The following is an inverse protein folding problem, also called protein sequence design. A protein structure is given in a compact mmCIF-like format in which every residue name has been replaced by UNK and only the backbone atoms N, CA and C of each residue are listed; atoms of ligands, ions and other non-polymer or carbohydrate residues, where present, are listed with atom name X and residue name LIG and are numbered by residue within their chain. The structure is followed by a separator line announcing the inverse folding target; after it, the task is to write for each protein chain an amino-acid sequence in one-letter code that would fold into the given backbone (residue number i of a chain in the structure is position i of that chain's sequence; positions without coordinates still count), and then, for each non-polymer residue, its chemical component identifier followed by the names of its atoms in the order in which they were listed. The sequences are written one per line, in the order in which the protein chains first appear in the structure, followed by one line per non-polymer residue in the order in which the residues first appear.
data_IF_319423427797
#
_entry.id   IF_319423427797
#
_cell.length_a   1.000
_cell.length_b   1.000
_cell.length_c   1.000
_cell.angle_alpha   90.00
_cell.angle_beta   90.00
_cell.angle_gamma   90.00
#
_symmetry.space_group_name_H-M   'P 1'
#
loop_
_entity.id
_entity.type
_entity.pdbx_description
1 polymer ?
#
# COMPACT_ATOMS: atom_id res chain seq x y z
N UNK A 1 -49.35 10.31 -44.81
CA UNK A 1 -49.61 9.44 -43.63
C UNK A 1 -48.27 9.46 -42.59
N UNK A 2 -48.13 10.21 -41.88
CA UNK A 2 -46.86 10.84 -40.71
C UNK A 2 -47.81 10.99 -39.47
N UNK A 3 -47.61 9.21 -38.80
CA UNK A 3 -48.01 9.25 -37.77
C UNK A 3 -46.68 9.86 -36.72
N UNK A 4 -47.32 10.39 -35.35
CA UNK A 4 -46.84 11.21 -34.43
C UNK A 4 -45.90 9.82 -33.51
N UNK A 5 -44.76 10.20 -33.60
CA UNK A 5 -43.95 9.19 -32.75
C UNK A 5 -44.36 9.64 -31.49
N UNK A 6 -44.46 8.45 -30.77
CA UNK A 6 -44.72 8.58 -28.87
C UNK A 6 -44.01 9.30 -28.11
N UNK A 7 -43.64 10.01 -27.57
CA UNK A 7 -42.33 10.38 -26.49
C UNK A 7 -41.92 9.14 -25.43
N UNK A 8 -42.74 8.74 -25.21
CA UNK A 8 -43.24 7.23 -24.37
C UNK A 8 -42.00 5.85 -25.26
N UNK A 9 -42.40 6.36 -26.53
CA UNK A 9 -41.94 5.31 -26.96
C UNK A 9 -40.06 5.58 -27.20
N UNK A 10 -39.58 6.86 -27.29
CA UNK A 10 -38.31 6.93 -27.59
C UNK A 10 -37.58 6.90 -25.86
N UNK A 11 -38.24 6.95 -24.98
CA UNK A 11 -37.87 6.86 -23.48
C UNK A 11 -37.28 5.34 -23.46
N UNK A 12 -38.50 4.53 -24.08
CA UNK A 12 -38.29 3.09 -23.31
C UNK A 12 -37.38 2.32 -24.13
N UNK A 13 -36.94 2.87 -25.53
CA UNK A 13 -36.22 2.47 -26.26
C UNK A 13 -34.47 2.59 -25.84
N UNK A 14 -34.84 4.25 -25.11
CA UNK A 14 -33.09 4.88 -24.18
C UNK A 14 -32.83 3.86 -23.31
N UNK A 15 -33.80 3.60 -22.69
CA UNK A 15 -33.58 3.05 -21.57
C UNK A 15 -33.15 1.60 -21.60
N UNK A 16 -33.89 0.67 -22.28
CA UNK A 16 -33.23 -0.69 -22.97
C UNK A 16 -31.79 -0.43 -23.57
N UNK A 17 -31.65 0.45 -24.22
CA UNK A 17 -30.48 0.00 -25.01
C UNK A 17 -29.35 0.78 -23.66
N UNK A 18 -29.48 1.37 -22.63
CA UNK A 18 -28.79 1.49 -21.68
C UNK A 18 -28.13 0.00 -21.27
N UNK A 19 -29.54 -0.71 -20.72
CA UNK A 19 -29.44 -2.29 -19.93
C UNK A 19 -29.04 -2.93 -20.44
N UNK A 20 -28.68 -2.87 -21.87
CA UNK A 20 -27.96 -3.87 -22.83
C UNK A 20 -26.61 -3.59 -22.82
N UNK A 21 -26.36 -2.73 -22.79
CA UNK A 21 -24.81 -2.10 -22.66
C UNK A 21 -23.97 -2.36 -20.67
N UNK A 22 -25.25 -2.64 -20.07
CA UNK A 22 -24.59 -3.06 -18.62
C UNK A 22 -23.63 -4.29 -18.42
N UNK A 23 -22.43 -4.04 -18.00
CA UNK A 23 -21.73 -4.61 -17.22
C UNK A 23 -21.05 -5.67 -17.57
N UNK A 24 -21.03 -6.26 -18.75
CA UNK A 24 -19.75 -7.13 -19.08
C UNK A 24 -17.92 -6.48 -19.81
N UNK A 25 -17.82 -6.51 -19.16
CA UNK A 25 -15.84 -5.39 -19.20
C UNK A 25 -15.41 -6.76 -18.81
N UNK A 26 -14.67 -6.68 -20.06
CA UNK A 26 -13.37 -7.36 -20.60
C UNK A 26 -11.99 -6.69 -20.28
N UNK A 27 -12.44 -5.63 -19.51
CA UNK A 27 -10.91 -4.98 -18.83
C UNK A 27 -10.53 -5.71 -17.63
N UNK A 28 -10.94 -6.66 -17.23
CA UNK A 28 -10.51 -7.47 -16.25
C UNK A 28 -10.37 -8.93 -16.19
N UNK A 29 -10.78 -9.55 -17.45
CA UNK A 29 -10.91 -10.72 -17.90
C UNK A 29 -9.20 -10.61 -18.38
N UNK A 30 -8.70 -9.92 -19.12
CA UNK A 30 -7.20 -9.99 -19.31
C UNK A 30 -6.00 -9.99 -18.39
N UNK A 31 -6.91 -9.54 -17.23
CA UNK A 31 -5.47 -9.86 -15.91
C UNK A 31 -5.73 -11.19 -15.37
N UNK A 32 -6.65 -11.97 -15.75
CA UNK A 32 -6.84 -12.92 -15.14
C UNK A 32 -6.01 -14.51 -15.83
N UNK A 33 -5.65 -13.80 -17.26
CA UNK A 33 -4.70 -14.49 -17.89
C UNK A 33 -3.05 -14.25 -17.56
N UNK A 34 -2.66 -13.77 -16.94
CA UNK A 34 -1.50 -12.97 -17.17
C UNK A 34 -0.97 -13.84 -15.20
N UNK A 35 -1.36 -14.78 -14.90
CA UNK A 35 -1.12 -15.00 -13.73
C UNK A 35 0.44 -15.47 -14.05
N UNK A 36 1.68 -14.94 -13.42
CA UNK A 36 3.01 -15.60 -13.71
C UNK A 36 3.21 -17.02 -13.01
N UNK A 37 3.54 -17.76 -13.93
CA UNK A 37 4.22 -19.30 -13.49
C UNK A 37 4.70 -19.68 -12.33
N UNK A 38 4.56 -20.26 -11.16
CA UNK A 38 4.94 -20.57 -9.76
C UNK A 38 6.77 -20.53 -10.21
N UNK A 39 7.40 -20.20 -9.26
CA UNK A 39 8.70 -19.68 -9.01
C UNK A 39 9.02 -21.47 -8.53
N UNK A 40 10.12 -21.97 -9.01
CA UNK A 40 10.76 -22.98 -8.46
C UNK A 40 11.66 -22.81 -7.40
N UNK A 41 11.38 -23.81 -6.28
CA UNK A 41 12.34 -22.96 -4.78
C UNK A 41 13.19 -23.18 -5.30
N UNK A 42 14.22 -22.03 -4.59
CA UNK A 42 15.87 -22.56 -4.93
C UNK A 42 15.97 -23.62 -4.19
N UNK A 43 17.69 -24.48 -4.21
CA UNK A 43 18.04 -25.34 -3.59
C UNK A 43 18.44 -24.58 -2.10
N UNK A 44 17.76 -25.55 -0.95
CA UNK A 44 18.16 -24.77 0.49
C UNK A 44 19.45 -26.25 0.57
N UNK A 45 20.91 -25.55 1.21
CA UNK A 45 21.54 -26.94 1.25
C UNK A 45 21.02 -27.17 2.80
N UNK A 46 20.94 -28.60 3.26
CA UNK A 46 21.30 -29.16 4.58
C UNK A 46 22.39 -28.92 5.06
N UNK A 47 21.74 -28.49 6.93
CA UNK A 47 22.83 -28.02 7.94
C UNK A 47 22.60 -29.58 8.59
N UNK A 48 24.25 -30.26 8.24
CA UNK A 48 23.88 -30.96 9.42
C UNK A 48 24.50 -30.96 11.09
N UNK A 49 23.61 -31.26 11.79
CA UNK A 49 23.14 -30.64 13.28
C UNK A 49 24.28 -30.76 14.37
N UNK A 50 25.69 -31.74 13.64
CA UNK A 50 26.71 -32.19 14.66
C UNK A 50 27.79 -31.56 14.00
N UNK A 51 27.80 -30.40 14.09
CA UNK A 51 29.33 -29.69 14.08
C UNK A 51 29.56 -28.19 14.53
N UNK A 52 28.36 -27.88 14.91
CA UNK A 52 27.94 -26.56 15.73
C UNK A 52 28.95 -26.76 17.13
N UNK A 53 29.91 -26.22 17.24
CA UNK A 53 30.84 -25.56 18.50
C UNK A 53 29.57 -25.47 19.64
N UNK A 54 29.60 -26.68 20.60
CA UNK A 54 28.58 -25.67 21.44
C UNK A 54 28.55 -24.15 21.99
N UNK A 55 26.98 -24.19 22.16
CA UNK A 55 26.47 -22.74 22.31
C UNK A 55 27.44 -21.85 23.45
N UNK A 56 27.98 -20.92 23.24
CA UNK A 56 28.23 -19.77 23.92
C UNK A 56 27.73 -19.12 24.99
N UNK A 57 28.01 -19.75 26.46
CA UNK A 57 27.41 -18.99 27.45
C UNK A 57 26.71 -17.67 27.13
N UNK A 58 26.07 -16.44 27.53
CA UNK A 58 25.81 -15.61 27.29
C UNK A 58 26.71 -14.84 27.75
N UNK A 59 27.05 -13.84 27.00
CA UNK A 59 28.10 -13.11 27.84
C UNK A 59 29.94 -13.53 27.56
N UNK A 60 30.19 -14.89 26.95
CA UNK A 60 31.65 -14.81 26.62
C UNK A 60 31.90 -14.93 25.17
N UNK A 61 31.08 -14.19 24.27
CA UNK A 61 30.86 -14.31 23.19
C UNK A 61 32.15 -12.82 22.99
N UNK A 62 33.74 -13.11 22.10
CA UNK A 62 34.19 -11.59 21.92
C UNK A 62 33.25 -10.25 20.91
N UNK A 63 33.21 -9.33 21.92
CA UNK A 63 32.35 -8.58 20.96
C UNK A 63 33.13 -8.42 19.77
N UNK A 64 34.35 -8.34 19.39
CA UNK A 64 35.37 -8.27 18.08
C UNK A 64 34.91 -9.33 17.09
N UNK A 65 34.05 -10.59 16.83
CA UNK A 65 33.58 -11.06 16.28
C UNK A 65 32.24 -10.59 15.79
N UNK A 66 31.53 -9.24 15.53
CA UNK A 66 30.55 -8.92 15.19
C UNK A 66 31.26 -7.39 14.45
N UNK A 67 30.79 -7.59 12.93
CA UNK A 67 31.01 -6.15 12.35
C UNK A 67 30.44 -4.97 12.95
N UNK A 68 31.13 -3.92 12.64
CA UNK A 68 30.75 -2.64 13.31
C UNK A 68 29.91 -2.38 12.43
N UNK A 69 28.28 -1.82 13.87
CA UNK A 69 27.23 -1.44 13.17
C UNK A 69 26.99 -0.44 12.16
N UNK A 70 26.41 0.10 10.98
CA UNK A 70 26.74 1.46 10.36
C UNK A 70 26.34 2.18 10.74
N UNK A 71 27.18 3.19 10.79
CA UNK A 71 27.14 4.38 11.38
C UNK A 71 25.82 5.59 11.12
N UNK A 72 25.19 4.94 10.18
CA UNK A 72 23.92 6.25 9.64
C UNK A 72 22.99 5.24 9.48
N UNK A 73 22.84 4.96 11.05
CA UNK A 73 21.56 4.33 11.47
C UNK A 73 20.35 6.08 11.28
N UNK A 74 19.29 6.36 10.23
CA UNK A 74 18.41 7.29 10.86
C UNK A 74 17.31 6.25 11.19
N UNK A 75 17.26 6.23 12.84
CA UNK A 75 16.05 5.90 13.50
C UNK A 75 15.86 7.12 14.16
N UNK A 76 14.89 7.33 13.88
CA UNK A 76 14.15 8.47 14.57
C UNK A 76 14.11 7.80 15.88
N UNK A 77 14.58 8.26 17.00
CA UNK A 77 14.82 7.74 18.51
C UNK A 77 13.37 8.33 19.24
N UNK A 78 12.58 7.07 19.16
CA UNK A 78 11.54 7.05 19.89
C UNK A 78 12.24 6.76 21.31
N UNK A 79 11.30 8.04 22.45
CA UNK A 79 11.88 7.42 23.85
C UNK A 79 10.68 5.82 23.82
N UNK A 80 11.79 5.03 24.76
CA UNK A 80 11.72 4.06 25.23
C UNK A 80 10.78 3.15 25.58
N UNK A 81 9.73 3.83 26.44
CA UNK A 81 8.44 3.93 26.31
C UNK A 81 7.19 3.80 26.01
N UNK A 82 7.64 4.02 24.73
CA UNK A 82 6.79 4.52 23.77
C UNK A 82 6.18 5.78 23.53
N UNK A 83 6.45 6.21 24.48
CA UNK A 83 5.90 7.86 24.26
C UNK A 83 5.99 9.06 23.77
N UNK A 84 4.94 9.50 23.08
CA UNK A 84 5.65 10.89 22.55
C UNK A 84 6.68 11.84 22.87
N UNK A 85 7.53 12.22 22.51
CA UNK A 85 8.79 13.40 23.05
C UNK A 85 8.20 14.78 24.10
N UNK A 86 8.39 14.85 24.71
CA UNK A 86 8.04 16.44 25.49
C UNK A 86 7.80 17.62 24.78
N UNK A 87 7.37 18.36 24.14
CA UNK A 87 6.81 19.49 23.37
C UNK A 87 6.16 18.60 21.90
N UNK A 88 6.11 17.22 21.71
CA UNK A 88 5.20 16.72 20.61
C UNK A 88 4.19 17.91 20.67
N UNK A 89 3.83 17.78 19.24
CA UNK A 89 2.24 18.06 19.29
C UNK A 89 1.01 17.01 19.05
N UNK A 90 0.12 16.77 19.44
CA UNK A 90 -1.07 15.98 18.85
C UNK A 90 -1.18 15.81 17.42
N UNK A 91 -1.27 14.80 16.75
CA UNK A 91 -1.79 14.97 15.93
C UNK A 91 -3.07 14.10 15.38
N UNK A 92 -3.82 15.20 14.82
CA UNK A 92 -5.14 14.73 14.15
C UNK A 92 -5.32 14.93 12.95
N UNK A 93 -6.50 14.45 12.28
CA UNK A 93 -7.27 14.33 11.13
C UNK A 93 -7.22 15.61 10.78
N UNK A 94 -7.53 16.34 11.45
CA UNK A 94 -7.60 18.17 10.94
C UNK A 94 -6.29 18.67 10.60
N UNK A 95 -5.26 18.13 11.61
CA UNK A 95 -3.98 18.57 11.43
C UNK A 95 -3.08 18.05 10.06
N UNK A 96 -3.60 17.08 10.04
CA UNK A 96 -2.73 16.75 8.46
C UNK A 96 -3.36 16.59 7.31
N UNK A 97 -4.80 17.47 7.43
CA UNK A 97 -5.83 17.46 5.82
C UNK A 97 -4.87 18.82 5.15
N UNK A 98 -5.01 17.62 3.69
CA UNK A 98 -4.32 19.29 2.89
C UNK A 98 -3.77 18.54 2.04
N UNK A 99 -3.37 19.29 0.88
CA UNK A 99 -2.56 18.92 -0.04
C UNK A 99 -0.89 19.01 0.03
N UNK A 100 -0.29 17.79 0.01
CA UNK A 100 0.96 16.99 0.26
C UNK A 100 1.72 17.42 -1.06
N UNK A 101 3.29 17.72 -1.38
CA UNK A 101 4.04 17.50 -2.27
C UNK A 101 4.78 15.97 -1.65
N UNK A 102 4.59 14.98 -2.03
CA UNK A 102 5.01 14.16 -2.01
C UNK A 102 6.54 13.91 -2.84
N UNK A 103 7.72 13.36 -2.38
CA UNK A 103 9.44 13.54 -3.46
C UNK A 103 9.47 12.03 -3.23
N UNK A 104 9.76 11.23 -4.22
CA UNK A 104 10.15 10.04 -4.36
C UNK A 104 10.99 9.38 -5.16
N UNK A 105 12.27 9.10 -4.73
CA UNK A 105 13.17 8.33 -5.70
C UNK A 105 13.44 9.86 -7.20
N UNK A 106 12.96 11.25 -6.14
CA UNK A 106 13.23 12.31 -7.35
C UNK A 106 11.95 12.49 -8.14
N UNK A 107 11.00 11.95 -8.04
CA UNK A 107 10.07 11.87 -8.53
C UNK A 107 8.65 12.72 -7.22
N UNK A 108 8.24 13.93 -7.94
CA UNK A 108 7.68 14.83 -7.02
C UNK A 108 5.95 14.33 -7.61
N UNK A 109 5.41 14.51 -6.35
CA UNK A 109 3.40 14.00 -6.58
C UNK A 109 2.81 14.76 -5.62
N UNK A 110 1.79 15.14 -6.45
CA UNK A 110 0.80 15.86 -5.26
C UNK A 110 -0.57 14.69 -4.57
N UNK A 111 -0.47 15.01 -3.51
CA UNK A 111 -1.62 13.82 -2.88
C UNK A 111 -2.63 15.15 -1.97
N UNK A 112 -4.03 14.49 -1.93
CA UNK A 112 -4.58 15.26 -1.20
C UNK A 112 -5.06 13.94 0.22
N UNK A 113 -5.08 15.01 1.42
CA UNK A 113 -5.33 14.14 2.74
C UNK A 113 -6.73 14.87 3.11
N UNK A 114 -7.72 14.07 3.15
CA UNK A 114 -9.19 14.34 3.35
C UNK A 114 -9.35 14.37 4.99
N UNK A 115 -10.53 14.60 5.42
CA UNK A 115 -11.06 14.94 6.59
C UNK A 115 -11.98 13.64 6.83
N UNK A 116 -12.70 13.53 5.41
CA UNK A 116 -13.57 12.45 5.82
C UNK A 116 -13.00 11.10 5.81
N UNK A 117 -13.54 10.29 6.85
CA UNK A 117 -13.70 8.89 7.02
C UNK A 117 -13.90 8.36 6.05
N UNK A 118 -13.08 7.05 5.72
CA UNK A 118 -13.06 5.55 5.38
C UNK A 118 -13.14 4.64 6.39
N UNK A 119 -14.03 3.53 6.40
CA UNK A 119 -13.83 2.62 7.37
C UNK A 119 -13.09 3.01 8.50
N UNK A 120 -11.95 2.29 8.67
CA UNK A 120 -11.00 2.14 10.04
C UNK A 120 -10.35 4.18 9.75
N UNK A 121 -10.15 4.41 8.54
CA UNK A 121 -9.08 5.60 8.53
C UNK A 121 -8.98 6.24 7.53
N UNK A 122 -8.76 7.83 7.40
CA UNK A 122 -8.56 8.29 6.27
C UNK A 122 -8.02 7.73 4.71
N UNK A 123 -8.77 8.61 3.91
CA UNK A 123 -7.89 8.26 2.19
C UNK A 123 -6.96 9.22 1.43
N UNK A 124 -6.06 8.99 1.35
CA UNK A 124 -4.76 9.39 1.06
C UNK A 124 -5.13 9.22 -0.80
N UNK A 125 -5.16 10.45 -1.76
CA UNK A 125 -5.12 10.15 -3.10
C UNK A 125 -4.34 11.45 -3.89
N UNK A 126 -3.99 10.81 -5.08
CA UNK A 126 -3.10 11.79 -5.85
C UNK A 126 -4.23 12.70 -6.22
N UNK A 127 -3.52 13.85 -6.52
CA UNK A 127 -3.81 15.46 -7.32
C UNK A 127 -2.83 15.21 -8.65
N UNK A 128 -3.64 15.30 -9.86
CA UNK A 128 -3.12 14.93 -11.42
C UNK A 128 -3.17 16.45 -11.75
#
# INVERSE_FOLDING_TARGET
MTRPFSRSGLVAMSLAALVASGCSTSRFSSMDDQQPAPLTPAPSGTVTQNQLPPPAAPGTTDPSQFPTAPKNTQVASLPPDGTAPAGATDLTAASVAGVWNVNVSGQSCKVATPQTKFGAGYRAGPLH
#
